data_IF_952228572292
#
_entry.id   IF_952228572292
#
_cell.length_a   1.000
_cell.length_b   1.000
_cell.length_c   1.000
_cell.angle_alpha   90.00
_cell.angle_beta   90.00
_cell.angle_gamma   90.00
#
_symmetry.space_group_name_H-M   'P 1'
#
loop_
_entity.id
_entity.type
_entity.pdbx_description
1 polymer ?
#
# COMPACT_ATOMS: atom_id res chain seq x y z
N UNK A 1 -10.09 20.23 3.08
CA UNK A 1 -9.33 19.51 2.61
C UNK A 1 -9.89 18.17 1.66
N UNK A 2 -9.72 17.94 0.55
CA UNK A 2 -10.11 17.05 -0.35
C UNK A 2 -9.47 15.53 0.46
N UNK A 3 -10.74 14.62 0.03
CA UNK A 3 -10.13 13.13 0.20
C UNK A 3 -8.83 12.39 -0.37
N UNK A 4 -8.71 13.07 -1.27
CA UNK A 4 -7.40 12.75 -2.47
C UNK A 4 -6.38 13.23 -1.62
N UNK A 5 -6.08 14.75 -0.83
CA UNK A 5 -5.19 15.21 -0.06
C UNK A 5 -4.57 14.34 1.04
N UNK A 6 -5.17 13.85 1.78
CA UNK A 6 -5.16 13.27 3.40
C UNK A 6 -4.89 11.92 2.56
N UNK A 7 -5.35 11.15 1.44
CA UNK A 7 -4.57 9.93 1.04
C UNK A 7 -3.32 9.94 0.59
N UNK A 8 -2.98 11.09 -0.56
CA UNK A 8 -1.83 11.07 -0.73
C UNK A 8 -0.64 11.43 0.54
N UNK A 9 -1.30 12.15 1.75
CA UNK A 9 -0.38 12.30 2.83
C UNK A 9 0.02 11.75 3.64
N UNK A 10 -0.87 10.77 3.51
CA UNK A 10 -0.93 9.14 4.01
C UNK A 10 0.13 8.30 3.57
N UNK A 11 -0.24 8.00 2.12
CA UNK A 11 0.44 7.39 1.63
C UNK A 11 2.14 7.67 1.65
N UNK A 12 2.18 9.33 1.53
CA UNK A 12 3.55 9.90 1.95
C UNK A 12 4.66 9.39 3.22
N UNK A 13 3.56 9.45 4.21
CA UNK A 13 4.23 8.85 5.53
C UNK A 13 4.48 7.38 5.93
N UNK A 14 3.48 6.66 4.99
CA UNK A 14 4.00 5.02 4.49
C UNK A 14 5.30 4.74 4.19
N UNK A 15 6.04 3.98 4.31
CA UNK A 15 6.94 2.71 4.16
C UNK A 15 6.86 2.72 2.53
N UNK A 16 7.88 3.08 1.84
CA UNK A 16 7.62 3.01 0.28
C UNK A 16 7.18 1.27 -0.35
N UNK A 17 7.86 0.61 0.49
CA UNK A 17 7.11 -0.89 0.16
C UNK A 17 5.46 -1.13 0.13
N UNK A 18 5.08 -0.20 1.14
CA UNK A 18 3.15 -0.62 1.86
C UNK A 18 3.03 0.78 0.33
N UNK A 19 3.56 1.62 0.51
CA UNK A 19 2.94 2.86 -1.22
C UNK A 19 2.69 2.06 -2.00
N UNK A 20 4.00 1.34 -2.42
CA UNK A 20 3.74 1.30 -3.89
C UNK A 20 3.11 -0.44 -4.05
N UNK A 21 3.11 -1.41 -3.02
CA UNK A 21 2.27 -2.46 -3.17
C UNK A 21 0.68 -1.69 -2.89
N UNK A 22 0.18 -0.68 -1.85
CA UNK A 22 -1.21 -0.53 -2.77
C UNK A 22 -1.14 0.34 -3.70
N UNK A 23 -0.57 1.41 -4.45
CA UNK A 23 -0.84 2.02 -5.84
C UNK A 23 -0.60 0.94 -7.07
N UNK A 24 0.27 -0.17 -6.77
CA UNK A 24 0.22 -1.37 -7.94
C UNK A 24 -1.08 -2.53 -7.86
N UNK A 25 -1.61 -2.39 -6.59
CA UNK A 25 -2.67 -3.14 -6.31
C UNK A 25 -4.47 -2.34 -6.92
N UNK A 26 -4.03 -0.90 -6.45
CA UNK A 26 -5.63 -0.13 -6.93
C UNK A 26 -5.33 0.03 -8.23
N UNK A 27 -4.07 -0.47 -8.94
CA UNK A 27 -3.61 -0.18 -10.59
C UNK A 27 -4.14 -1.42 -11.01
N UNK A 28 -4.76 -2.35 -10.27
CA UNK A 28 -5.12 -3.46 -10.82
C UNK A 28 -3.77 -4.85 -11.18
N UNK A 29 -2.71 -4.45 -10.80
CA UNK A 29 -1.69 -5.24 -11.20
C UNK A 29 -1.72 -6.30 -10.59
N UNK A 30 -1.73 -7.51 -11.27
CA UNK A 30 -1.64 -9.07 -10.48
C UNK A 30 -0.49 -9.84 -9.21
N UNK A 31 -1.07 -9.97 -8.36
CA UNK A 31 -0.37 -10.16 -6.94
C UNK A 31 1.53 -10.94 -7.13
N UNK A 32 1.36 -11.52 -8.67
CA UNK A 32 2.42 -12.01 -8.55
C UNK A 32 3.85 -11.64 -8.94
N UNK A 33 3.24 -10.51 -9.86
CA UNK A 33 3.66 -9.12 -10.44
C UNK A 33 4.25 -8.47 -9.28
N UNK A 34 3.38 -7.72 -8.53
CA UNK A 34 3.39 -6.77 -7.02
C UNK A 34 4.65 -7.42 -6.61
N UNK A 35 4.45 -9.21 -5.91
CA UNK A 35 5.68 -9.60 -5.27
C UNK A 35 6.94 -10.05 -6.06
N UNK A 36 6.83 -9.84 -7.20
CA UNK A 36 8.38 -9.51 -8.18
C UNK A 36 9.12 -8.24 -8.09
N UNK A 37 8.03 -7.20 -7.97
CA UNK A 37 8.53 -5.62 -7.27
C UNK A 37 9.22 -5.42 -6.16
N UNK A 38 8.49 -6.11 -5.39
CA UNK A 38 8.71 -5.89 -4.01
C UNK A 38 9.66 -6.98 -3.24
N UNK A 39 9.88 -8.24 -3.97
CA UNK A 39 11.00 -8.88 -3.75
C UNK A 39 10.15 -9.75 -2.61
N UNK A 40 9.25 -9.83 -2.58
CA UNK A 40 8.69 -10.75 -1.91
C UNK A 40 7.96 -11.92 -2.03
N UNK A 41 7.38 -12.95 -1.06
CA UNK A 41 7.05 -14.14 -1.39
C UNK A 41 5.71 -13.86 -1.48
N UNK A 42 4.76 -14.60 -2.53
CA UNK A 42 3.24 -14.34 -2.27
C UNK A 42 2.06 -14.29 -1.40
N UNK A 43 3.07 -15.65 -0.36
CA UNK A 43 2.37 -15.35 0.84
C UNK A 43 2.07 -14.32 2.03
N UNK A 44 3.44 -13.99 1.51
CA UNK A 44 3.45 -12.25 2.64
C UNK A 44 2.72 -11.03 2.09
N UNK A 45 2.76 -11.38 0.44
CA UNK A 45 1.79 -10.32 0.15
C UNK A 45 0.51 -9.64 0.53
N UNK A 46 -0.55 -10.69 1.05
CA UNK A 46 -1.50 -10.45 1.85
C UNK A 46 -1.53 -9.82 3.19
N UNK A 47 -0.46 -10.21 4.21
CA UNK A 47 -0.30 -10.10 5.18
C UNK A 47 0.29 -8.38 5.19
N UNK A 48 1.13 -8.27 3.81
CA UNK A 48 1.72 -7.06 3.52
C UNK A 48 0.65 -5.79 3.55
N UNK A 49 -0.40 -6.70 2.69
CA UNK A 49 -1.47 -5.09 2.01
C UNK A 49 -2.02 -5.06 3.29
N UNK A 50 -2.60 -6.07 4.20
CA UNK A 50 -3.32 -5.64 5.08
C UNK A 50 -3.05 -4.82 5.73
N UNK A 51 -1.33 -4.75 6.51
CA UNK A 51 -0.91 -4.15 7.25
C UNK A 51 -0.44 -2.44 6.49
N UNK A 52 -0.28 -2.51 5.31
CA UNK A 52 -0.44 -1.38 4.41
C UNK A 52 -1.64 -0.53 4.51
N UNK A 53 -2.74 -1.48 4.54
CA UNK A 53 -4.29 -0.38 4.19
C UNK A 53 -4.42 -0.28 5.88
N UNK A 54 -4.02 -0.74 6.69
CA UNK A 54 -4.26 -0.56 8.12
C UNK A 54 -3.19 0.85 8.34
N UNK A 55 -2.32 0.72 8.38
CA UNK A 55 -1.46 1.63 8.57
C UNK A 55 -2.10 3.34 7.51
N UNK A 56 -2.40 3.20 6.34
CA UNK A 56 -2.99 3.94 5.31
C UNK A 56 -4.52 4.73 6.14
N UNK A 57 -5.17 3.63 6.73
CA UNK A 57 -6.52 3.94 7.42
C UNK A 57 -5.66 4.94 8.76
N UNK A 58 -4.84 4.72 9.30
CA UNK A 58 -4.15 4.92 10.95
C UNK A 58 -3.64 6.60 10.52
N UNK A 59 -3.02 6.74 9.63
CA UNK A 59 -2.30 7.97 8.75
C UNK A 59 -3.60 8.68 8.17
N UNK A 60 -4.77 8.52 7.77
CA UNK A 60 -5.61 9.55 7.44
C UNK A 60 -6.69 10.01 8.80
N UNK A 61 -6.54 9.05 9.69
CA UNK A 61 -7.34 9.19 10.92
C UNK A 61 -6.67 10.53 11.89
N UNK A 62 -5.18 10.13 11.89
CA UNK A 62 -4.27 11.36 12.71
C UNK A 62 -4.25 12.14 12.14
#
# INVERSE_FOLDING_TARGET
MTTGDQYEAALRSLPEAHSLAIRLQDAGVAAEVICGYLQIEIECLGTLLDLARRKLDSAMQG
#
